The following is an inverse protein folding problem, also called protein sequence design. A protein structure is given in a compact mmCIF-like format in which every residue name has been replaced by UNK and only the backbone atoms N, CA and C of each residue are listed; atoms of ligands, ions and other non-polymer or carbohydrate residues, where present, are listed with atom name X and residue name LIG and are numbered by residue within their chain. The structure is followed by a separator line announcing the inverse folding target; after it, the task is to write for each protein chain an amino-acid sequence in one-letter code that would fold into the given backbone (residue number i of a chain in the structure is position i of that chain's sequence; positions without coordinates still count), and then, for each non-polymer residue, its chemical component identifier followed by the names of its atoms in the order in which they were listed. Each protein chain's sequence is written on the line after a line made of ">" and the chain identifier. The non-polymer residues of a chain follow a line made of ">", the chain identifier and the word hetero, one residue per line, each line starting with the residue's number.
data_IF_486396898736
#
_entry.id   IF_486396898736
#
_cell.length_a   1.000
_cell.length_b   1.000
_cell.length_c   1.000
_cell.angle_alpha   90.00
_cell.angle_beta   90.00
_cell.angle_gamma   90.00
#
_symmetry.space_group_name_H-M   'P 1'
#
loop_
_entity.id
_entity.type
_entity.pdbx_description
1 polymer ?
#
# COMPACT_ATOMS: atom_id res chain seq x y z
N UNK A 1 -8.36 0.60 6.37
CA UNK A 1 -7.68 0.98 7.15
C UNK A 1 -7.92 0.62 8.08
N UNK A 2 -7.29 -0.12 9.48
CA UNK A 2 -7.50 -0.02 10.90
C UNK A 2 -6.08 0.66 11.53
N UNK A 3 -6.49 1.54 12.36
CA UNK A 3 -6.21 2.85 13.36
C UNK A 3 -5.15 1.95 13.99
N UNK A 4 -5.28 0.62 14.97
CA UNK A 4 -4.39 0.06 15.65
C UNK A 4 -3.05 -0.19 14.88
N UNK A 5 -2.60 -0.28 13.63
CA UNK A 5 -2.12 -0.37 12.87
C UNK A 5 -1.61 -2.05 12.77
N UNK A 6 -2.53 -3.16 13.47
CA UNK A 6 -2.27 -4.28 13.57
C UNK A 6 -2.08 -5.31 12.43
N UNK A 7 -2.23 -4.87 11.26
CA UNK A 7 -2.24 -5.45 9.89
C UNK A 7 -0.55 -5.71 9.63
N UNK A 8 0.13 -4.26 9.88
CA UNK A 8 2.01 -4.14 9.67
C UNK A 8 2.33 -4.85 10.62
N UNK A 9 1.76 -4.90 12.20
CA UNK A 9 2.92 -5.23 12.87
C UNK A 9 2.72 -6.54 13.85
N UNK A 10 1.40 -6.85 14.35
CA UNK A 10 1.33 -7.80 15.05
C UNK A 10 0.09 -8.50 15.15
N UNK A 11 -0.71 -7.90 13.95
CA UNK A 11 -1.58 -9.56 13.42
C UNK A 11 -1.12 -10.75 13.41
N UNK A 12 -1.66 -11.73 13.48
CA UNK A 12 -0.68 -13.34 13.11
C UNK A 12 -1.62 -14.65 12.80
N UNK A 13 -3.39 -13.69 12.69
CA UNK A 13 -4.69 -14.57 12.40
C UNK A 13 -4.68 -13.96 11.04
N UNK A 14 -5.26 -14.92 9.91
CA UNK A 14 -5.84 -14.56 8.61
C UNK A 14 -7.01 -13.45 8.85
N UNK A 15 -6.78 -12.53 7.97
CA UNK A 15 -8.49 -12.30 8.10
C UNK A 15 -9.07 -11.96 6.80
N UNK A 16 -10.24 -12.04 6.63
CA UNK A 16 -11.46 -12.81 5.09
C UNK A 16 -11.04 -13.78 4.93
N UNK A 17 -12.04 -13.95 3.77
CA UNK A 17 -11.73 -15.43 3.40
C UNK A 17 -10.81 -15.93 2.20
N UNK A 18 -9.29 -16.14 3.22
CA UNK A 18 -8.14 -16.55 2.57
C UNK A 18 -8.22 -17.67 1.61
N UNK A 19 -9.40 -18.36 1.27
CA UNK A 19 -9.62 -19.67 0.43
C UNK A 19 -10.35 -19.15 -0.91
N UNK A 20 -10.73 -18.17 -1.01
CA UNK A 20 -11.24 -17.51 -2.06
C UNK A 20 -10.96 -15.80 -2.52
N UNK A 21 -10.31 -15.71 -3.15
CA UNK A 21 -9.60 -14.79 -3.70
C UNK A 21 -10.28 -14.12 -4.52
N UNK A 22 -11.56 -14.51 -5.15
CA UNK A 22 -12.69 -13.63 -5.94
C UNK A 22 -13.52 -13.09 -5.10
N UNK A 23 -13.60 -12.84 -4.01
CA UNK A 23 -14.67 -12.57 -2.68
C UNK A 23 -14.25 -10.80 -2.77
N UNK A 24 -14.89 -9.86 -2.78
CA UNK A 24 -14.78 -8.43 -2.62
C UNK A 24 -14.31 -7.92 -0.90
N UNK A 25 -13.56 -9.02 -0.50
CA UNK A 25 -12.99 -8.31 1.05
C UNK A 25 -11.53 -8.19 1.30
N UNK A 26 -11.63 -7.77 1.97
CA UNK A 26 -10.03 -7.65 2.90
C UNK A 26 -9.35 -8.78 3.21
N UNK A 27 -8.29 -9.31 2.30
CA UNK A 27 -7.93 -10.76 2.65
C UNK A 27 -6.55 -10.52 2.80
N UNK A 28 -5.91 -11.03 3.99
CA UNK A 28 -4.72 -11.14 4.42
C UNK A 28 -4.73 -12.26 5.00
N UNK A 29 -3.71 -13.28 4.34
CA UNK A 29 -3.19 -14.29 5.15
C UNK A 29 -1.59 -14.64 5.66
N UNK A 30 -1.67 -15.24 6.65
CA UNK A 30 -0.60 -15.45 7.57
C UNK A 30 0.46 -15.61 6.88
N UNK A 31 0.69 -16.18 5.49
CA UNK A 31 1.65 -16.32 4.50
C UNK A 31 2.27 -14.74 4.64
N UNK A 32 1.70 -13.73 4.18
CA UNK A 32 1.70 -12.26 3.70
C UNK A 32 2.78 -11.95 4.73
N UNK A 33 2.38 -12.15 6.15
CA UNK A 33 3.61 -12.07 6.85
C UNK A 33 4.81 -12.57 7.55
N UNK A 34 4.78 -14.04 7.45
CA UNK A 34 5.44 -14.82 7.83
C UNK A 34 6.60 -15.59 7.25
N UNK A 35 5.84 -15.99 5.84
CA UNK A 35 6.89 -16.72 4.82
C UNK A 35 7.84 -15.70 4.45
N UNK A 36 9.03 -15.82 4.09
CA UNK A 36 10.48 -15.62 3.63
C UNK A 36 9.97 -15.48 1.97
N UNK A 37 9.93 -14.51 1.67
CA UNK A 37 9.86 -14.06 0.44
C UNK A 37 10.68 -12.87 -0.08
N UNK A 38 11.28 -12.48 -1.14
CA UNK A 38 11.94 -11.77 -1.21
C UNK A 38 11.55 -10.45 -2.20
N UNK A 39 10.18 -10.98 -2.74
CA UNK A 39 9.54 -9.80 -3.46
C UNK A 39 7.45 -10.43 -3.37
N UNK A 40 7.21 -9.23 -3.71
CA UNK A 40 5.35 -9.27 -3.53
C UNK A 40 4.74 -8.71 -4.49
N UNK A 41 3.89 -8.99 -5.25
CA UNK A 41 2.94 -9.13 -6.22
C UNK A 41 1.27 -8.58 -5.68
N UNK A 42 0.61 -7.15 -6.69
CA UNK A 42 -0.92 -7.05 -6.48
C UNK A 42 -1.58 -7.80 -7.17
N UNK A 43 -3.00 -8.27 -6.97
CA UNK A 43 -3.84 -8.29 -8.08
C UNK A 43 -5.20 -8.30 -7.51
N UNK A 44 -6.11 -8.30 -8.60
CA UNK A 44 -7.39 -7.87 -8.39
C UNK A 44 -8.00 -8.81 -8.22
N UNK A 45 -9.17 -8.92 -6.83
CA UNK A 45 -10.12 -10.48 -6.89
C UNK A 45 -11.07 -10.42 -7.70
N UNK A 46 -11.53 -9.37 -8.73
CA UNK A 46 -12.29 -10.06 -9.76
C UNK A 46 -11.64 -10.31 -10.66
N UNK A 47 -10.36 -10.72 -10.66
CA UNK A 47 -9.76 -11.38 -11.98
C UNK A 47 -9.15 -12.85 -11.54
N UNK A 48 -9.95 -13.49 -12.24
CA UNK A 48 -9.18 -14.74 -11.87
C UNK A 48 -7.84 -15.63 -12.33
N UNK A 49 -7.43 -15.20 -12.83
CA UNK A 49 -5.59 -15.44 -13.38
C UNK A 49 -5.13 -14.71 -12.24
N UNK A 50 -5.89 -14.08 -11.27
CA UNK A 50 -4.59 -13.45 -10.19
C UNK A 50 -3.39 -12.97 -11.38
N UNK A 51 -3.51 -12.11 -12.39
CA UNK A 51 -2.95 -11.42 -12.95
C UNK A 51 -2.38 -10.34 -12.42
N UNK A 52 -0.95 -9.85 -12.65
CA UNK A 52 -0.19 -9.13 -11.76
C UNK A 52 -0.38 -7.86 -12.17
N UNK A 53 -0.75 -6.77 -11.00
CA UNK A 53 -1.26 -5.62 -11.97
C UNK A 53 0.38 -5.05 -11.65
N UNK A 54 0.77 -5.29 -10.55
CA UNK A 54 2.14 -4.62 -9.78
C UNK A 54 3.04 -5.91 -9.57
N UNK A 55 4.26 -5.98 -9.72
CA UNK A 55 5.07 -7.18 -8.92
C UNK A 55 6.24 -6.34 -8.47
N UNK A 56 7.05 -6.83 -7.70
CA UNK A 56 8.30 -6.04 -7.22
C UNK A 56 9.39 -7.19 -7.65
N UNK A 57 10.50 -6.11 -8.22
CA UNK A 57 11.59 -6.77 -8.53
C UNK A 57 12.85 -6.83 -7.81
N UNK A 58 13.57 -7.13 -7.92
CA UNK A 58 15.67 -7.00 -7.31
C UNK A 58 15.83 -7.09 -5.58
N UNK A 59 15.03 -8.25 -5.32
CA UNK A 59 14.77 -8.33 -4.07
C UNK A 59 14.62 -7.51 -3.27
N UNK A 60 13.49 -7.17 -3.60
CA UNK A 60 12.59 -5.98 -2.52
C UNK A 60 13.06 -5.97 -0.55
N UNK A 61 13.11 -7.08 -0.31
CA UNK A 61 13.23 -6.97 1.03
C UNK A 61 14.54 -8.14 1.61
N UNK A 62 14.99 -8.70 0.46
CA UNK A 62 16.54 -10.02 0.64
C UNK A 62 16.34 -10.67 1.13
N UNK A 63 16.48 -11.44 2.35
CA UNK A 63 15.96 -12.38 3.55
C UNK A 63 14.99 -12.57 4.45
N UNK A 64 14.41 -11.18 4.59
CA UNK A 64 13.41 -10.89 5.96
C UNK A 64 12.02 -11.03 5.35
N UNK A 65 11.57 -11.17 6.16
CA UNK A 65 9.57 -11.01 5.74
C UNK A 65 9.39 -9.87 5.49
N UNK A 66 8.02 -9.67 4.75
CA UNK A 66 7.35 -8.54 4.48
C UNK A 66 6.78 -7.79 6.25
N UNK A 67 6.76 -8.68 6.96
CA UNK A 67 6.44 -7.88 8.18
C UNK A 67 8.02 -7.32 8.36
N UNK A 68 8.97 -8.17 8.82
CA UNK A 68 10.47 -7.48 9.41
C UNK A 68 11.27 -6.50 8.38
N UNK A 69 10.71 -6.19 7.21
CA UNK A 69 10.96 -5.06 6.50
C UNK A 69 10.32 -3.94 6.61
N UNK A 70 8.64 -4.20 6.64
CA UNK A 70 7.93 -3.19 6.82
C UNK A 70 8.01 -2.02 8.61
N UNK A 71 8.32 -3.32 8.95
CA UNK A 71 8.71 -2.96 10.99
C UNK A 71 9.64 -2.20 11.05
N UNK A 72 10.97 -2.40 9.98
CA UNK A 72 11.93 -1.75 10.17
C UNK A 72 12.55 -0.63 10.09
N UNK A 73 11.08 0.14 9.68
CA UNK A 73 11.59 1.73 9.55
C UNK A 73 10.83 2.51 10.59
N UNK A 74 10.55 1.62 11.77
CA UNK A 74 9.51 2.40 12.60
C UNK A 74 8.55 1.73 12.67
N UNK A 75 7.71 2.09 13.75
CA UNK A 75 6.88 1.46 14.72
C UNK A 75 5.25 3.01 14.88
N UNK A 76 5.00 2.53 13.55
CA UNK A 76 3.73 3.41 13.73
C UNK A 76 2.22 3.11 13.88
N UNK A 77 1.67 3.71 14.97
CA UNK A 77 0.64 3.65 15.21
C UNK A 77 -0.55 4.72 15.72
N UNK A 78 -1.54 4.91 16.02
CA UNK A 78 -2.63 5.35 16.33
C UNK A 78 -2.16 7.51 16.18
N UNK A 79 -2.13 8.23 15.79
CA UNK A 79 -2.05 9.50 15.69
C UNK A 79 -0.40 9.72 15.59
N UNK A 80 0.55 8.59 14.96
CA UNK A 80 2.33 8.70 14.89
C UNK A 80 2.05 8.96 13.43
N UNK A 81 2.62 10.10 13.25
CA UNK A 81 3.51 10.20 11.87
C UNK A 81 4.30 9.29 11.36
N UNK A 82 4.43 8.94 10.66
CA UNK A 82 5.34 7.73 9.71
C UNK A 82 6.37 8.47 9.20
N UNK A 83 6.36 10.01 8.11
CA UNK A 83 7.31 10.34 7.55
C UNK A 83 7.00 12.22 7.45
N UNK A 84 8.31 12.65 6.97
CA UNK A 84 7.74 13.73 6.36
C UNK A 84 8.46 14.14 5.35
N UNK A 85 7.21 14.33 4.30
CA UNK A 85 8.20 15.04 2.87
C UNK A 85 9.04 13.56 2.14
N UNK A 86 8.74 12.04 1.99
CA UNK A 86 9.16 10.80 1.86
C UNK A 86 8.89 9.75 2.13
N UNK A 87 9.14 8.91 0.81
CA UNK A 87 9.11 7.31 1.71
C UNK A 87 10.31 6.51 2.46
N UNK A 88 9.49 6.19 3.37
CA UNK A 88 11.18 5.40 4.07
C UNK A 88 11.66 4.35 3.48
N UNK A 89 10.81 3.53 2.31
CA UNK A 89 11.83 2.61 1.61
C UNK A 89 10.96 2.84 -0.04
N UNK A 90 11.55 1.72 -0.81
CA UNK A 90 10.92 1.91 -1.70
C UNK A 90 11.50 0.22 -2.43
N UNK A 91 11.37 0.06 -3.68
CA UNK A 91 11.51 -1.40 -4.16
C UNK A 91 11.20 -0.86 -5.91
N UNK A 92 11.79 -1.26 -6.60
CA UNK A 92 11.45 -1.44 -7.83
C UNK A 92 10.79 -2.48 -8.09
N UNK A 93 9.78 -2.12 -9.52
CA UNK A 93 8.31 -2.67 -9.72
C UNK A 93 8.41 -2.66 -11.46
N UNK A 94 7.54 -3.91 -11.59
CA UNK A 94 6.71 -4.29 -12.75
C UNK A 94 5.65 -4.18 -12.84
N UNK A 95 4.77 -3.22 -13.63
CA UNK A 95 3.53 -3.43 -13.80
C UNK A 95 2.97 -4.26 -14.98
N UNK A 96 1.89 -4.59 -15.25
CA UNK A 96 1.05 -5.34 -15.68
C UNK A 96 -0.38 -5.77 -16.15
N UNK A 97 -1.36 -6.37 -16.83
CA UNK A 97 -2.62 -6.65 -16.24
C UNK A 97 -3.72 -5.63 -16.55
N UNK A 98 -4.02 -5.07 -15.62
CA UNK A 98 -5.45 -3.59 -15.72
C UNK A 98 -4.95 -2.68 -14.78
N UNK A 99 -3.59 -2.29 -14.67
CA UNK A 99 -3.03 -1.69 -13.82
C UNK A 99 -3.73 -0.13 -13.67
N UNK A 100 -4.10 0.04 -14.98
CA UNK A 100 -4.34 1.34 -15.17
C UNK A 100 -5.76 1.72 -14.67
N UNK A 101 -6.00 1.00 -15.27
CA UNK A 101 -7.93 1.12 -14.91
C UNK A 101 -8.42 0.37 -13.44
N UNK A 102 -7.21 0.56 -12.65
CA UNK A 102 -7.39 0.13 -11.14
C UNK A 102 -7.25 1.59 -10.09
N UNK A 103 -7.87 1.28 -9.19
CA UNK A 103 -7.76 2.39 -8.28
C UNK A 103 -6.19 2.19 -7.21
N UNK A 104 -5.60 3.06 -6.70
CA UNK A 104 -4.55 2.83 -6.16
C UNK A 104 -3.05 2.80 -7.30
N UNK A 105 -3.40 3.28 -8.53
CA UNK A 105 -2.70 3.24 -10.02
C UNK A 105 -2.92 4.26 -10.66
N UNK A 106 -3.61 5.30 -10.02
CA UNK A 106 -3.35 6.37 -10.32
C UNK A 106 -1.62 7.37 -11.43
N UNK A 107 -0.96 7.19 -9.97
CA UNK A 107 0.35 7.63 -10.19
C UNK A 107 1.64 7.11 -10.60
N UNK A 108 0.93 5.53 -11.45
CA UNK A 108 1.96 4.58 -11.71
C UNK A 108 3.08 5.26 -13.08
N UNK A 109 2.46 6.64 -13.48
CA UNK A 109 3.58 6.87 -14.49
C UNK A 109 3.90 8.74 -14.15
N UNK A 110 3.82 8.85 -12.95
CA UNK A 110 4.51 9.96 -12.00
C UNK A 110 5.32 9.95 -11.80
N UNK A 111 6.52 10.97 -11.86
CA UNK A 111 7.68 10.74 -11.22
C UNK A 111 7.88 12.34 -10.93
N UNK A 112 8.32 12.50 -9.18
CA UNK A 112 8.80 13.58 -8.70
C UNK A 112 9.44 13.15 -7.50
N UNK A 113 9.60 14.38 -6.09
CA UNK A 113 10.64 14.20 -5.70
C UNK A 113 10.64 13.36 -4.44
N UNK A 114 9.74 13.00 -4.42
CA UNK A 114 9.60 11.50 -2.87
C UNK A 114 9.94 10.19 -3.27
N UNK A 115 9.34 10.04 -4.84
CA UNK A 115 9.42 8.73 -5.77
C UNK A 115 9.32 9.46 -7.18
N UNK A 116 9.78 7.77 -8.04
CA UNK A 116 9.28 7.82 -9.63
C UNK A 116 8.51 6.59 -9.98
N UNK A 117 7.97 6.37 -11.09
CA UNK A 117 6.88 5.93 -11.73
C UNK A 117 7.26 4.40 -11.94
N UNK A 118 9.06 4.04 -11.58
CA UNK A 118 9.67 3.01 -11.58
C UNK A 118 9.35 2.47 -9.90
N UNK A 119 8.65 2.45 -9.06
CA UNK A 119 8.98 2.06 -7.63
C UNK A 119 7.75 1.57 -7.05
N UNK A 120 7.42 0.70 -6.28
CA UNK A 120 6.90 0.96 -5.41
C UNK A 120 7.09 1.35 -3.76
N UNK A 121 6.44 2.43 -3.20
CA UNK A 121 7.13 3.22 -1.97
C UNK A 121 6.20 2.67 -0.26
N UNK A 122 7.44 2.95 0.77
CA UNK A 122 7.10 2.36 1.72
C UNK A 122 6.60 3.27 2.86
N UNK A 123 5.80 3.63 3.89
CA UNK A 123 5.67 4.76 4.73
C UNK A 123 5.89 6.03 3.87
N UNK A 124 5.08 6.42 2.92
CA UNK A 124 5.25 7.46 2.17
C UNK A 124 4.51 9.29 2.83
N UNK A 125 5.38 9.88 2.71
CA UNK A 125 4.59 10.93 3.19
C UNK A 125 4.89 12.02 1.85
N UNK A 126 3.63 13.10 1.87
CA UNK A 126 4.26 14.48 1.24
C UNK A 126 3.21 15.44 2.01
N UNK A 127 3.72 16.75 2.37
CA UNK A 127 2.99 17.78 2.84
C UNK A 127 2.70 17.51 3.92
N UNK A 128 1.72 18.21 4.00
CA UNK A 128 0.35 17.44 5.50
C UNK A 128 -0.67 17.02 5.78
N UNK A 129 -0.19 15.80 4.91
CA UNK A 129 -1.04 14.76 5.26
C UNK A 129 -1.75 13.61 4.35
N UNK A 130 -1.14 13.93 3.32
CA UNK A 130 -0.83 12.68 2.14
C UNK A 130 -0.08 11.70 2.70
N UNK A 131 -0.78 10.19 2.73
CA UNK A 131 0.35 9.51 3.49
C UNK A 131 -0.21 8.31 2.29
N UNK A 132 0.83 7.27 2.53
CA UNK A 132 0.56 6.06 2.17
C UNK A 132 1.50 5.07 3.00
N UNK A 133 0.75 3.57 2.82
CA UNK A 133 1.52 2.48 3.80
C UNK A 133 2.61 1.43 2.73
N UNK A 134 1.69 2.04 1.80
CA UNK A 134 2.36 0.98 0.39
C UNK A 134 2.11 2.21 -0.85
N UNK A 135 2.98 2.58 -1.27
CA UNK A 135 2.70 3.97 -2.73
C UNK A 135 3.02 3.53 -3.72
N UNK A 136 2.22 3.87 -4.93
CA UNK A 136 2.22 2.89 -5.84
C UNK A 136 2.86 4.15 -7.16
N UNK A 137 4.24 3.97 -7.56
CA UNK A 137 4.54 5.09 -8.46
C UNK A 137 5.22 5.99 -7.81
N UNK A 138 4.90 7.54 -8.50
CA UNK A 138 5.79 8.98 -8.34
C UNK A 138 4.73 9.50 -7.28
N UNK A 139 5.64 10.37 -6.12
CA UNK A 139 4.81 11.45 -5.25
C UNK A 139 5.87 12.68 -5.03
N UNK A 140 5.05 13.49 -4.21
CA UNK A 140 5.49 14.60 -4.49
C UNK A 140 4.88 15.85 -5.04
N UNK A 141 6.06 17.15 -5.35
CA UNK A 141 5.51 18.34 -5.88
C UNK A 141 5.00 17.70 -7.82
N UNK A 142 5.74 17.18 -8.33
CA UNK A 142 5.59 16.94 -9.70
C UNK A 142 3.86 16.39 -9.94
N UNK A 143 3.64 15.52 -8.64
CA UNK A 143 2.52 14.51 -8.63
C UNK A 143 1.56 14.70 -8.43
N UNK A 144 1.72 15.93 -7.10
CA UNK A 144 0.99 16.86 -6.16
C UNK A 144 0.46 15.79 -4.88
N UNK A 145 0.50 14.90 -4.92
CA UNK A 145 0.55 14.41 -3.63
C UNK A 145 1.25 12.91 -3.25
N UNK A 146 1.10 12.42 -2.13
CA UNK A 146 1.24 10.35 -1.42
C UNK A 146 0.62 9.53 -1.21
N UNK A 147 -0.78 10.08 -1.41
CA UNK A 147 -1.65 9.67 -0.51
C UNK A 147 -2.82 8.52 -1.77
N UNK A 148 -1.74 7.65 -2.61
CA UNK A 148 -2.39 6.71 -3.47
C UNK A 148 -1.51 5.38 -3.19
N UNK A 149 -2.47 4.29 -3.70
CA UNK A 149 -2.16 3.27 -3.37
C UNK A 149 -2.67 2.09 -2.11
N UNK A 150 -1.93 2.04 -1.37
CA UNK A 150 -2.42 1.22 -0.25
C UNK A 150 -2.40 1.66 1.07
N UNK A 151 -3.51 1.32 1.85
CA UNK A 151 -3.65 2.39 3.08
C UNK A 151 -3.42 3.33 3.26
N UNK A 152 -4.18 4.27 2.31
CA UNK A 152 -3.69 5.52 2.18
C UNK A 152 -4.57 6.19 3.42
N UNK A 153 -4.18 7.72 3.55
CA UNK A 153 -4.60 8.44 4.82
C UNK A 153 -4.28 9.96 4.36
N UNK A 154 -5.38 11.13 4.01
CA UNK A 154 -4.92 12.07 4.44
C UNK A 154 -4.67 13.01 5.56
N UNK A 155 -4.89 12.20 6.62
CA UNK A 155 -5.22 12.33 8.46
C UNK A 155 -3.57 13.03 8.84
N UNK A 156 -3.44 13.78 9.48
CA UNK A 156 -2.50 14.60 10.61
C UNK A 156 -0.83 13.90 9.86
N UNK A 157 -0.59 14.69 8.68
CA UNK A 157 0.71 14.44 8.35
C UNK A 157 0.99 12.62 8.35
N UNK A 158 0.17 11.56 7.25
CA UNK A 158 0.51 10.61 7.37
C UNK A 158 0.56 10.00 8.56
N UNK A 159 -0.61 9.55 9.32
CA UNK A 159 -1.14 8.79 10.31
C UNK A 159 -2.23 7.88 10.36
N UNK A 160 -2.13 7.26 11.21
CA UNK A 160 -3.17 6.30 11.35
C UNK A 160 -4.85 6.67 12.28
N UNK A 161 -5.11 7.09 11.67
CA UNK A 161 -6.63 7.97 12.39
C UNK A 161 -8.09 8.16 11.62
N UNK A 162 -9.08 7.41 12.06
CA UNK A 162 -10.24 7.56 11.79
C UNK A 162 -10.79 9.13 12.90
N UNK A 163 -10.80 10.65 12.23
CA UNK A 163 -10.82 11.64 13.97
C UNK A 163 -11.34 12.64 12.72
N UNK A 164 -9.97 13.17 11.69
CA UNK A 164 -10.26 14.48 11.16
C UNK A 164 -11.51 14.08 9.88
N UNK A 165 -12.08 15.45 9.22
CA UNK A 165 -12.63 15.39 7.66
C UNK A 165 -12.23 15.07 6.72
N UNK A 166 -10.84 14.35 6.53
CA UNK A 166 -9.84 13.89 5.40
C UNK A 166 -9.56 12.24 5.32
N UNK A 167 -10.11 11.52 6.19
CA UNK A 167 -10.71 9.87 5.95
C UNK A 167 -9.42 8.84 5.58
N UNK A 168 -9.93 7.99 5.55
CA UNK A 168 -8.37 6.65 5.33
C UNK A 168 -9.53 5.69 4.18
N UNK A 169 -8.48 5.20 3.13
CA UNK A 169 -8.77 4.01 2.08
C UNK A 169 -8.28 3.00 2.78
N UNK A 170 -8.82 1.54 2.31
CA UNK A 170 -7.75 0.18 2.40
C UNK A 170 -6.77 0.36 1.16
N UNK A 171 -7.29 1.17 0.00
CA UNK A 171 -6.47 1.51 -1.15
C UNK A 171 -7.34 2.34 -1.97
N UNK A 172 -6.69 3.76 -2.79
CA UNK A 172 -7.59 4.56 -3.57
C UNK A 172 -6.24 5.55 -4.54
N UNK A 173 -6.80 5.61 -5.12
CA UNK A 173 -6.13 7.22 -5.93
C UNK A 173 -5.91 8.91 -5.55
N UNK A 174 -6.18 8.47 -4.26
CA UNK A 174 -6.40 9.82 -3.14
C UNK A 174 -7.38 9.68 -2.18
N UNK A 175 -7.46 10.47 -1.38
CA UNK A 175 -8.53 9.87 0.27
C UNK A 175 -9.18 11.02 -0.20
N UNK A 176 -10.63 10.88 -1.13
CA UNK A 176 -11.80 11.57 -0.70
C UNK A 176 -12.83 10.27 -0.23
N UNK A 177 -13.55 10.45 0.54
CA UNK A 177 -14.55 9.21 0.63
C UNK A 177 -15.30 8.78 0.13
N UNK A 178 -15.84 9.80 -1.28
CA UNK A 178 -16.39 8.94 -2.52
C UNK A 178 -15.56 8.22 -3.33
N UNK A 179 -13.55 8.00 -3.32
CA UNK A 179 -12.65 7.71 -3.59
C UNK A 179 -12.33 6.23 -3.41
N UNK A 180 -12.68 6.06 -1.90
CA UNK A 180 -12.38 4.35 -1.53
C UNK A 180 -12.95 3.57 -2.83
N UNK A 181 -12.36 2.91 -2.98
CA UNK A 181 -13.09 2.02 -4.34
C UNK A 181 -13.74 0.73 -3.37
N UNK A 182 -15.22 0.24 -3.81
CA UNK A 182 -15.86 -0.87 -2.88
C UNK A 182 -16.54 -2.04 -4.33
N UNK A 183 -15.87 -2.13 -5.39
CA UNK A 183 -15.70 -2.64 -6.32
C UNK A 183 -15.54 -4.05 -6.84
N UNK A 184 -14.52 -4.01 -6.02
CA UNK A 184 -13.39 -5.25 -5.66
C UNK A 184 -11.76 -4.52 -5.06
N UNK A 185 -11.36 -5.76 -4.47
CA UNK A 185 -10.32 -5.50 -3.41
C UNK A 185 -8.91 -6.25 -4.08
N UNK A 186 -8.02 -5.70 -3.55
CA UNK A 186 -6.44 -5.82 -4.13
C UNK A 186 -6.10 -7.89 -3.10
N UNK A 187 -5.90 -8.43 -3.75
CA UNK A 187 -4.43 -9.34 -3.34
C UNK A 187 -3.00 -8.97 -3.24
N UNK A 188 -2.94 -9.02 -1.88
CA UNK A 188 -1.24 -9.17 -1.74
C UNK A 188 -0.97 -10.46 -1.59
N UNK A 189 0.25 -10.98 -2.29
CA UNK A 189 1.26 -11.78 -2.55
C UNK A 189 2.50 -12.01 -2.44
N UNK A 190 2.99 -12.60 -1.49
CA UNK A 190 4.74 -13.09 -1.40
C UNK A 190 5.12 -13.79 -2.03
N UNK A 191 6.43 -13.49 -3.16
CA UNK A 191 7.27 -13.85 -4.12
C UNK A 191 8.09 -14.53 -3.74
#
# INVERSE_FOLDING_TARGET
>A
MRDDASWWYNLTTPQGDVNNTIVNQDMISAAFWFLKGNNIKITRSDDPHHTALLQTTSNCFSTQTFRSMISSYGYFTHGTEWASNRCRGSCHVSYGGKYQSTNGFSQSNCSSDIQNSSYIGFWCDWSGGDGAVMMIGGGGSGCGRADHGIAVTEEEEAAFMEGSNQGECDFGNEVMHSDCTTSYSLNLWIK
#
